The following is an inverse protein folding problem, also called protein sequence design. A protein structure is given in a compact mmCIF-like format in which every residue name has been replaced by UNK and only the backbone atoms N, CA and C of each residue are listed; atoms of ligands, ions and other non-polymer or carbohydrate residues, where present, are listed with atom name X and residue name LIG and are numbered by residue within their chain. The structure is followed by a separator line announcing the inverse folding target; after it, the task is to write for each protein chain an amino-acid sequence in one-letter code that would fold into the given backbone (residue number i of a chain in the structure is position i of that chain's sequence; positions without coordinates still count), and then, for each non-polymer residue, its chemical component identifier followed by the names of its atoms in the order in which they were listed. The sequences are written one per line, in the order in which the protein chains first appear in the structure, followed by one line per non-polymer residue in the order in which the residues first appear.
data_IF_057276060046
#
_entry.id   IF_057276060046
#
_cell.length_a   1.000
_cell.length_b   1.000
_cell.length_c   1.000
_cell.angle_alpha   90.00
_cell.angle_beta   90.00
_cell.angle_gamma   90.00
#
_symmetry.space_group_name_H-M   'P 1'
#
loop_
_entity.id
_entity.type
_entity.pdbx_description
1 polymer ?
#
# COMPACT_ATOMS: atom_id res chain seq x y z
N UNK A 1 6.61 -13.88 -7.04
CA UNK A 1 6.92 -12.73 -6.12
C UNK A 1 5.82 -12.43 -5.71
N UNK A 2 6.16 -12.10 -4.36
CA UNK A 2 4.75 -11.90 -3.97
C UNK A 2 5.27 -9.69 -3.54
N UNK A 3 4.57 -9.26 -4.45
CA UNK A 3 4.32 -7.42 -4.42
C UNK A 3 4.06 -6.89 -3.63
N UNK A 4 4.10 -6.01 -2.90
CA UNK A 4 2.96 -5.21 -1.75
C UNK A 4 2.98 -3.55 -2.36
N UNK A 5 1.91 -3.34 -2.39
CA UNK A 5 1.55 -2.06 -3.16
C UNK A 5 1.09 -1.53 -2.12
N UNK A 6 1.38 -0.50 -1.78
CA UNK A 6 1.13 1.05 -0.92
C UNK A 6 0.93 2.14 -1.73
N UNK A 7 -0.93 2.19 -2.00
CA UNK A 7 -1.37 3.19 -2.79
C UNK A 7 -2.27 4.26 -2.16
N UNK A 8 -1.34 5.83 -2.28
CA UNK A 8 -1.52 6.64 -1.54
C UNK A 8 -2.22 7.69 -2.32
N UNK A 9 -3.29 7.84 -2.86
CA UNK A 9 -4.33 8.68 -3.47
C UNK A 9 -5.63 8.57 -3.39
N UNK A 10 -6.46 9.73 -3.00
CA UNK A 10 -7.36 10.04 -2.38
C UNK A 10 -8.83 9.29 -3.65
N UNK A 11 -8.47 9.71 -4.78
CA UNK A 11 -9.58 9.22 -6.01
C UNK A 11 -9.08 7.51 -6.29
N UNK A 12 -9.52 6.35 -5.55
CA UNK A 12 -8.94 5.24 -5.79
C UNK A 12 -9.28 4.34 -6.58
N UNK A 13 -10.44 4.99 -7.83
CA UNK A 13 -10.71 4.36 -8.59
C UNK A 13 -10.87 5.08 -9.76
N UNK A 14 -10.92 6.28 -10.02
CA UNK A 14 -11.00 7.09 -11.34
C UNK A 14 -10.34 8.18 -11.20
N UNK A 15 -9.29 8.26 -11.06
CA UNK A 15 -7.70 8.33 -11.23
C UNK A 15 -7.04 7.89 -12.24
N UNK A 16 -5.77 8.87 -12.82
CA UNK A 16 -4.73 8.63 -13.63
C UNK A 16 -3.75 7.31 -12.73
N UNK A 17 -3.27 7.90 -11.36
CA UNK A 17 -2.99 6.78 -10.97
C UNK A 17 -3.20 5.48 -10.13
N UNK A 18 -4.81 5.48 -10.37
CA UNK A 18 -5.84 3.86 -10.11
C UNK A 18 -5.71 3.39 -10.97
N UNK A 19 -5.47 4.22 -12.42
CA UNK A 19 -5.42 2.87 -13.57
C UNK A 19 -4.38 2.70 -13.76
N UNK A 20 -3.06 3.48 -13.52
CA UNK A 20 -1.92 2.93 -13.31
C UNK A 20 -1.79 1.38 -12.63
N UNK A 21 -1.95 1.69 -11.08
CA UNK A 21 -2.61 1.01 -10.06
C UNK A 21 -2.98 -0.31 -10.72
N UNK A 22 -3.79 -0.31 -11.23
CA UNK A 22 -4.57 -1.45 -12.21
C UNK A 22 -4.31 -1.84 -12.96
N UNK A 23 -3.45 -1.31 -14.16
CA UNK A 23 -3.32 -1.89 -15.15
C UNK A 23 -1.61 -2.84 -14.46
N UNK A 24 -0.79 -2.12 -13.78
CA UNK A 24 0.50 -2.82 -12.88
C UNK A 24 -0.27 -4.31 -12.48
N UNK A 25 -1.75 -4.41 -11.71
CA UNK A 25 -1.71 -5.26 -11.04
C UNK A 25 -2.34 -6.44 -12.06
N UNK A 26 -3.15 -5.99 -12.96
CA UNK A 26 -3.42 -7.10 -14.11
C UNK A 26 -2.71 -7.54 -14.87
N UNK A 27 -1.22 -6.71 -14.77
CA UNK A 27 -0.11 -7.56 -15.65
C UNK A 27 0.68 -7.95 -14.77
N UNK A 28 1.20 -7.85 -13.70
CA UNK A 28 1.70 -8.48 -12.65
C UNK A 28 1.05 -10.09 -12.72
N UNK A 29 0.00 -10.43 -12.27
CA UNK A 29 -0.73 -11.67 -11.91
C UNK A 29 -0.66 -12.38 -13.63
N UNK A 30 -0.74 -11.32 -14.58
CA UNK A 30 -1.10 -12.75 -15.51
C UNK A 30 0.56 -13.46 -15.93
N UNK A 31 1.85 -12.64 -15.14
CA UNK A 31 3.23 -13.49 -15.31
C UNK A 31 2.95 -13.98 -13.78
N UNK A 32 2.44 -14.35 -13.27
CA UNK A 32 2.52 -15.46 -11.96
C UNK A 32 3.10 -14.59 -10.78
N UNK A 33 2.81 -13.50 -10.65
CA UNK A 33 3.27 -12.22 -9.24
C UNK A 33 1.75 -12.40 -8.59
N UNK A 34 2.10 -12.19 -6.75
CA UNK A 34 0.93 -11.75 -6.29
C UNK A 34 0.86 -10.72 -5.74
N UNK A 35 -0.51 -9.73 -5.67
CA UNK A 35 0.24 -8.57 -5.14
C UNK A 35 -0.79 -8.77 -3.57
N UNK A 36 -0.39 -7.68 -2.74
CA UNK A 36 -0.52 -7.23 -1.83
C UNK A 36 -1.11 -6.08 -1.63
N UNK A 37 -2.34 -5.55 -1.96
CA UNK A 37 -2.52 -4.23 -1.78
C UNK A 37 -3.12 -3.30 -0.71
N UNK A 38 -2.45 -2.57 -0.48
CA UNK A 38 -2.66 -1.42 0.29
C UNK A 38 -3.54 -0.20 -0.03
N UNK A 39 -4.63 0.33 0.32
CA UNK A 39 -4.96 1.06 -0.09
C UNK A 39 -5.45 2.22 1.19
N UNK A 40 -4.34 2.92 0.98
CA UNK A 40 -4.35 3.77 2.31
C UNK A 40 -5.99 4.83 3.05
N UNK A 41 -6.87 5.20 1.58
CA UNK A 41 -7.53 6.08 1.57
C UNK A 41 -8.83 5.08 2.07
N UNK A 42 -8.78 3.79 1.78
CA UNK A 42 -10.24 3.34 1.41
C UNK A 42 -9.92 1.76 2.97
N UNK A 43 -8.96 1.98 3.80
CA UNK A 43 -8.55 1.18 4.74
C UNK A 43 -9.64 1.64 6.01
N UNK A 44 -10.45 0.65 6.58
CA UNK A 44 -11.16 0.98 7.14
C UNK A 44 -10.76 1.22 8.86
N UNK A 45 -9.06 1.13 9.31
CA UNK A 45 -8.69 1.65 10.36
C UNK A 45 -7.47 2.29 9.63
N UNK A 46 -7.76 3.12 10.02
CA UNK A 46 -6.50 4.35 10.02
C UNK A 46 -5.32 4.00 10.33
N UNK A 47 -4.19 3.98 10.15
CA UNK A 47 -2.48 4.04 10.46
C UNK A 47 -2.57 5.45 11.43
N UNK A 48 -2.17 5.21 13.48
CA UNK A 48 -2.25 5.78 13.98
C UNK A 48 -0.61 6.75 13.48
N UNK A 49 -1.50 8.48 14.07
CA UNK A 49 -0.33 9.36 13.95
C UNK A 49 1.25 9.00 14.83
N UNK A 50 2.10 8.50 14.23
CA UNK A 50 3.14 8.70 15.34
C UNK A 50 3.67 9.03 16.35
N UNK A 51 3.56 8.47 17.41
CA UNK A 51 4.05 9.33 18.97
C UNK A 51 5.19 8.02 19.44
N UNK A 52 6.23 9.36 20.05
CA UNK A 52 7.69 8.14 20.23
C UNK A 52 7.50 7.85 21.44
N UNK A 53 6.19 8.31 22.53
CA UNK A 53 6.18 7.69 23.41
C UNK A 53 4.79 6.75 23.37
N UNK A 54 4.15 6.28 22.62
CA UNK A 54 3.90 4.87 22.50
C UNK A 54 4.58 3.55 22.42
N UNK A 55 5.01 2.85 23.18
CA UNK A 55 5.90 1.42 22.89
C UNK A 55 5.43 0.65 23.97
N UNK A 56 4.80 -0.48 23.52
CA UNK A 56 5.51 -1.03 22.32
C UNK A 56 4.49 -0.37 20.94
N UNK A 57 5.07 -0.35 19.41
CA UNK A 57 4.14 0.26 18.32
C UNK A 57 2.59 -0.54 18.84
N UNK A 58 1.30 0.03 18.07
CA UNK A 58 -0.11 -0.62 17.59
C UNK A 58 -0.01 -1.97 16.77
N UNK A 59 -0.61 -2.75 17.02
CA UNK A 59 -0.98 -3.51 16.61
C UNK A 59 -1.33 -3.30 14.89
N UNK A 60 -1.94 -2.77 15.18
CA UNK A 60 -2.23 -2.31 13.29
C UNK A 60 -0.87 -1.79 12.46
N UNK A 61 0.20 -1.17 13.06
CA UNK A 61 1.49 -0.90 12.76
C UNK A 61 1.78 -2.38 12.23
N UNK A 62 1.91 -3.22 13.40
CA UNK A 62 2.62 -4.33 13.67
C UNK A 62 2.46 -5.49 12.61
N UNK A 63 1.05 -5.08 11.94
CA UNK A 63 0.67 -6.05 10.96
C UNK A 63 1.01 -5.77 9.89
N UNK A 64 0.90 -4.19 9.67
CA UNK A 64 1.34 -3.33 8.35
C UNK A 64 3.09 -3.89 7.45
N UNK A 65 3.71 -3.93 9.14
CA UNK A 65 5.11 -4.60 9.52
C UNK A 65 5.14 -5.44 8.59
N UNK A 66 4.69 -6.82 9.05
CA UNK A 66 4.54 -8.37 8.25
C UNK A 66 4.18 -8.15 6.93
N UNK A 67 3.04 -7.34 6.70
CA UNK A 67 2.57 -7.03 5.24
C UNK A 67 3.61 -6.67 4.42
N UNK A 68 4.68 -6.03 4.89
CA UNK A 68 6.09 -5.49 4.05
C UNK A 68 7.31 -6.82 4.02
N UNK A 69 7.35 -7.01 5.52
CA UNK A 69 8.30 -8.43 5.37
C UNK A 69 8.01 -9.59 4.70
N UNK A 70 7.20 -9.65 4.37
CA UNK A 70 6.29 -11.08 3.37
C UNK A 70 6.70 -10.53 2.00
N UNK A 71 7.29 -9.41 1.68
CA UNK A 71 6.72 -9.04 0.40
C UNK A 71 8.32 -9.23 -0.48
N UNK A 72 8.82 -10.05 -1.62
CA UNK A 72 9.96 -9.73 -2.34
C UNK A 72 9.84 -8.28 -2.80
N UNK A 73 9.22 -7.40 -3.48
CA UNK A 73 9.46 -5.86 -3.65
C UNK A 73 8.00 -5.74 -3.32
N UNK A 74 8.68 -4.03 -2.86
CA UNK A 74 7.20 -2.88 -2.20
C UNK A 74 7.68 -2.03 -3.27
N UNK A 75 6.19 -1.36 -3.86
CA UNK A 75 6.14 -0.03 -4.53
C UNK A 75 4.85 0.91 -3.92
N UNK A 76 5.12 1.89 -4.08
CA UNK A 76 4.61 3.11 -3.24
C UNK A 76 4.41 4.04 -4.51
N UNK A 77 2.75 3.76 -4.57
CA UNK A 77 2.29 4.52 -5.67
C UNK A 77 0.86 5.29 -5.67
N UNK A 78 1.47 6.89 -5.71
CA UNK A 78 1.16 7.77 -4.88
C UNK A 78 0.99 9.17 -6.56
N UNK A 79 0.54 9.96 -6.33
CA UNK A 79 0.42 11.31 -6.61
C UNK A 79 1.74 12.33 -6.09
N UNK A 80 2.34 12.82 -7.13
CA UNK A 80 3.18 13.82 -6.79
C UNK A 80 2.91 14.72 -5.87
N UNK A 81 2.93 15.11 -4.76
CA UNK A 81 2.14 17.24 -4.15
C UNK A 81 3.58 17.43 -3.49
N UNK A 82 3.31 18.53 -3.85
CA UNK A 82 4.31 19.94 -3.51
C UNK A 82 5.87 19.68 -3.42
N UNK A 83 6.20 19.24 -4.24
CA UNK A 83 7.98 19.14 -4.20
C UNK A 83 8.50 20.24 -3.64
#
# INVERSE_FOLDING_TARGET
MKICIVFGHYNTKDSFNASVRDTFIEEAKKIGHEIDLINLFDEEEQLPFYRSDINPPPQLVMDYRKRLENADVMFLMSACHNL
#
